data_IF_393295706289
#
_entry.id   IF_393295706289
#
_cell.length_a   1.000
_cell.length_b   1.000
_cell.length_c   1.000
_cell.angle_alpha   90.00
_cell.angle_beta   90.00
_cell.angle_gamma   90.00
#
_symmetry.space_group_name_H-M   'P 1'
#
loop_
_entity.id
_entity.type
_entity.pdbx_description
1 polymer ?
#
# COMPACT_ATOMS: atom_id res chain seq x y z
N UNK A 1 -2.32 -6.93 -4.48
CA UNK A 1 -1.33 -7.22 -3.91
C UNK A 1 -0.55 -6.01 -2.89
N UNK A 2 -0.37 -6.33 -2.37
CA UNK A 2 0.14 -5.27 -0.50
C UNK A 2 2.12 -5.18 -0.16
N UNK A 3 2.28 -4.54 -0.29
CA UNK A 3 3.67 -4.22 0.14
C UNK A 3 3.20 -4.50 1.70
N UNK A 4 3.90 -5.80 2.32
CA UNK A 4 3.98 -5.40 3.75
C UNK A 4 5.32 -5.70 4.87
N UNK A 5 5.40 -4.72 5.30
CA UNK A 5 6.60 -4.11 6.33
C UNK A 5 6.14 -4.69 7.82
N UNK A 6 6.98 -5.53 8.54
CA UNK A 6 6.64 -5.33 9.82
C UNK A 6 7.97 -4.80 10.38
N UNK A 7 7.51 -4.39 11.83
CA UNK A 7 9.02 -4.17 12.35
C UNK A 7 9.39 -4.95 12.95
N UNK A 8 10.82 -4.53 13.49
CA UNK A 8 11.33 -5.97 14.52
C UNK A 8 11.45 -5.55 16.15
N UNK A 9 10.06 -5.67 16.38
CA UNK A 9 9.74 -5.55 17.67
C UNK A 9 8.96 -6.60 18.32
N UNK A 10 9.20 -6.41 19.66
CA UNK A 10 8.39 -7.93 20.39
C UNK A 10 6.30 -7.45 20.60
N UNK A 11 6.50 -6.30 20.55
CA UNK A 11 4.99 -5.79 21.51
C UNK A 11 4.29 -5.92 20.12
N UNK A 12 3.02 -5.78 20.19
CA UNK A 12 1.88 -5.42 19.56
C UNK A 12 1.91 -3.82 19.19
N UNK A 13 2.03 -3.48 17.85
CA UNK A 13 1.93 -1.94 17.04
C UNK A 13 0.85 -1.61 16.34
N UNK A 14 0.75 -0.35 16.26
CA UNK A 14 -0.41 -0.03 15.53
C UNK A 14 0.24 -0.03 13.86
N UNK A 15 -1.36 -0.34 12.87
CA UNK A 15 -0.99 -0.72 11.72
C UNK A 15 -1.14 0.95 10.91
N UNK A 16 0.34 0.63 9.75
CA UNK A 16 -0.18 2.21 8.60
C UNK A 16 -0.48 1.75 7.89
N UNK A 17 -1.68 2.40 7.07
CA UNK A 17 -1.65 2.07 5.82
C UNK A 17 -1.29 3.04 4.62
N UNK A 18 -0.34 2.71 3.69
CA UNK A 18 0.45 3.97 3.19
C UNK A 18 0.03 3.64 2.11
N UNK A 19 -0.82 5.06 0.91
CA UNK A 19 -1.20 4.94 0.06
C UNK A 19 -0.40 5.92 -1.19
N UNK A 20 0.06 4.88 -1.87
CA UNK A 20 1.47 5.72 -2.80
C UNK A 20 0.40 6.94 -3.80
N UNK A 21 1.68 7.75 -4.06
CA UNK A 21 0.87 8.70 -5.00
C UNK A 21 0.98 8.54 -6.53
N UNK A 22 1.01 9.28 -7.61
CA UNK A 22 0.34 8.87 -8.69
C UNK A 22 1.09 8.54 -9.85
N UNK A 23 2.21 7.75 -9.22
CA UNK A 23 3.37 6.77 -9.76
C UNK A 23 3.05 5.30 -9.51
N UNK A 24 2.02 5.14 -8.65
CA UNK A 24 2.05 3.95 -8.44
C UNK A 24 2.17 3.40 -7.05
N UNK A 25 2.85 1.70 -6.70
CA UNK A 25 3.81 1.46 -6.22
C UNK A 25 5.25 1.63 -6.61
N UNK A 26 5.94 2.68 -6.15
CA UNK A 26 7.44 2.43 -7.09
C UNK A 26 8.66 2.25 -5.72
N UNK A 27 9.59 2.17 -6.25
CA UNK A 27 10.70 1.77 -5.25
C UNK A 27 10.38 3.01 -3.94
N UNK A 28 10.19 4.58 -4.56
CA UNK A 28 10.57 5.01 -3.61
C UNK A 28 8.96 4.91 -2.68
N UNK A 29 8.37 4.73 -2.65
CA UNK A 29 6.70 4.51 -2.08
C UNK A 29 7.59 3.10 -1.15
N UNK A 30 7.79 2.30 -1.36
CA UNK A 30 8.19 0.78 -0.76
C UNK A 30 9.51 1.12 0.52
N UNK A 31 10.31 2.25 -0.07
CA UNK A 31 11.25 2.87 0.45
C UNK A 31 10.58 3.33 1.83
N UNK A 32 9.45 4.86 1.45
CA UNK A 32 9.09 4.76 2.39
C UNK A 32 8.78 3.97 3.85
N UNK A 33 7.48 3.16 3.12
CA UNK A 33 7.40 2.03 3.79
C UNK A 33 8.01 1.48 4.83
N UNK A 34 9.53 1.05 4.29
CA UNK A 34 10.47 0.59 5.34
C UNK A 34 10.93 1.49 6.06
N UNK A 35 10.99 2.82 6.21
CA UNK A 35 11.48 3.80 6.95
C UNK A 35 10.32 3.89 8.13
N UNK A 36 8.82 3.93 7.79
CA UNK A 36 7.99 3.64 8.34
C UNK A 36 7.65 2.90 9.71
N UNK A 37 8.06 1.52 8.82
CA UNK A 37 8.29 0.57 9.83
C UNK A 37 9.58 0.67 11.11
N UNK A 38 10.41 0.97 10.26
CA UNK A 38 11.21 0.79 11.11
C UNK A 38 11.16 2.19 12.75
N UNK A 39 10.37 2.70 12.37
CA UNK A 39 9.61 3.43 13.80
C UNK A 39 9.12 3.09 14.64
N UNK A 40 8.44 1.73 14.33
CA UNK A 40 8.04 0.99 15.29
C UNK A 40 6.74 0.21 14.44
N UNK A 41 6.26 0.70 13.46
CA UNK A 41 4.91 0.32 12.86
C UNK A 41 4.57 -0.70 11.95
N UNK A 42 3.50 -1.38 12.26
CA UNK A 42 3.35 -2.46 10.72
C UNK A 42 2.81 -1.40 9.84
N UNK A 43 3.40 -1.67 8.25
CA UNK A 43 2.84 -1.29 7.47
C UNK A 43 2.23 -1.33 5.66
N UNK A 44 1.19 -1.44 5.93
CA UNK A 44 0.39 -1.97 4.47
C UNK A 44 0.48 -1.04 3.67
N UNK A 45 1.00 -1.35 2.46
CA UNK A 45 0.88 -0.11 1.03
C UNK A 45 0.49 -1.05 -0.12
N UNK A 46 -0.86 -1.42 0.08
CA UNK A 46 -1.68 -1.67 -1.86
C UNK A 46 -0.97 -0.89 -2.56
N UNK A 47 -1.04 -1.80 -3.33
CA UNK A 47 -0.87 -1.16 -4.89
C UNK A 47 -1.71 -1.29 -5.75
N UNK A 48 -2.63 -0.27 -5.75
CA UNK A 48 -3.45 0.19 -6.69
C UNK A 48 -4.04 -0.60 -7.95
N UNK A 49 -2.54 -0.40 -8.46
CA UNK A 49 -2.72 -0.63 -9.69
C UNK A 49 -2.61 -1.96 -10.21
N UNK A 50 -2.99 -2.77 -9.02
CA UNK A 50 -2.86 -4.25 -8.98
C UNK A 50 -3.63 -4.77 -9.94
N UNK A 51 -3.29 -5.69 -10.95
CA UNK A 51 -3.94 -6.52 -12.10
C UNK A 51 -4.65 -5.47 -13.14
N UNK A 52 -4.11 -4.42 -13.20
CA UNK A 52 -4.14 -3.24 -13.94
C UNK A 52 -3.37 -2.96 -15.42
N UNK A 53 -1.73 -3.58 -15.13
CA UNK A 53 -1.09 -3.78 -16.25
C UNK A 53 -1.50 -4.58 -17.06
N UNK A 54 -1.25 -4.50 -18.28
CA UNK A 54 -1.32 -5.27 -19.93
C UNK A 54 -1.71 -6.88 -19.80
N UNK A 55 -0.32 -7.19 -18.32
CA UNK A 55 -0.32 -8.47 -18.42
C UNK A 55 -0.60 -8.97 -17.05
N UNK A 56 -1.87 -8.41 -16.81
CA UNK A 56 -2.10 -8.58 -15.33
C UNK A 56 -1.57 -8.34 -13.79
N UNK A 57 -0.30 -8.16 -14.11
CA UNK A 57 0.62 -7.43 -13.01
C UNK A 57 0.51 -5.99 -12.41
N UNK A 58 1.24 -5.50 -11.55
CA UNK A 58 0.99 -4.38 -10.73
C UNK A 58 1.63 -3.04 -11.13
N UNK A 59 1.90 -2.11 -10.56
CA UNK A 59 2.71 -1.27 -10.80
C UNK A 59 4.16 -1.15 -11.52
N UNK A 60 4.43 -2.51 -11.08
CA UNK A 60 5.97 -2.63 -11.66
C UNK A 60 6.17 -3.07 -13.18
N UNK A 61 5.02 -3.57 -13.35
CA UNK A 61 4.50 -4.11 -14.69
C UNK A 61 4.30 -3.20 -15.82
N UNK A 62 4.35 -2.05 -15.29
CA UNK A 62 3.99 -0.68 -16.19
C UNK A 62 5.24 -0.36 -16.97
N UNK A 63 5.15 -0.04 -18.50
CA UNK A 63 6.31 0.45 -19.08
C UNK A 63 7.45 1.41 -18.71
N UNK A 64 6.59 2.63 -18.06
CA UNK A 64 7.01 3.88 -17.12
C UNK A 64 6.13 4.41 -16.41
N UNK A 65 6.46 5.04 -15.53
CA UNK A 65 5.72 6.29 -14.63
C UNK A 65 4.23 6.79 -15.68
N UNK A 66 4.61 7.61 -16.88
CA UNK A 66 3.30 7.58 -17.36
C UNK A 66 2.44 6.79 -17.32
N UNK A 67 2.45 5.67 -18.20
CA UNK A 67 1.46 4.92 -18.64
C UNK A 67 1.15 4.45 -17.07
N UNK A 68 1.86 4.01 -15.98
CA UNK A 68 1.22 3.94 -14.48
C UNK A 68 0.26 4.96 -14.15
N UNK A 69 0.49 6.36 -14.02
CA UNK A 69 -0.11 7.31 -13.98
C UNK A 69 -1.29 7.65 -14.69
N UNK A 70 -1.65 7.35 -16.25
CA UNK A 70 -2.47 7.05 -16.89
C UNK A 70 -3.18 6.26 -16.16
N UNK A 71 -3.06 5.02 -16.34
CA UNK A 71 -3.79 3.56 -15.48
C UNK A 71 -4.36 3.88 -14.25
N UNK A 72 -4.13 5.04 -13.17
CA UNK A 72 -4.28 4.92 -12.35
C UNK A 72 -5.53 5.81 -11.94
N UNK A 73 -5.30 7.24 -12.95
CA UNK A 73 -6.23 7.97 -13.12
C UNK A 73 -7.49 7.80 -13.87
N UNK A 74 -7.49 6.09 -14.38
CA UNK A 74 -8.87 5.31 -15.01
C UNK A 74 -9.45 4.87 -14.39
N UNK A 75 -8.69 4.28 -12.79
CA UNK A 75 -9.47 3.35 -11.88
C UNK A 75 -10.57 3.80 -11.07
N UNK A 76 -11.72 2.94 -10.97
CA UNK A 76 -13.39 3.26 -10.97
C UNK A 76 -12.94 3.84 -9.00
N UNK A 77 -13.22 5.00 -8.65
CA UNK A 77 -13.18 5.27 -7.12
C UNK A 77 -13.93 4.33 -6.39
N UNK A 78 -14.78 3.62 -6.64
CA UNK A 78 -14.97 2.80 -5.82
C UNK A 78 -14.45 1.03 -5.86
N UNK A 79 -13.46 0.88 -6.84
CA UNK A 79 -12.94 -0.31 -6.66
C UNK A 79 -11.65 0.45 -5.51
N UNK A 80 -11.07 1.33 -5.83
CA UNK A 80 -10.08 1.43 -4.72
C UNK A 80 -10.60 1.59 -3.94
N UNK A 81 -12.00 2.81 -3.11
CA UNK A 81 -12.72 2.23 -1.57
C UNK A 81 -12.99 1.01 -1.26
N UNK A 82 -13.21 -0.14 -2.08
CA UNK A 82 -13.46 -1.21 -1.40
C UNK A 82 -12.04 -2.34 -1.27
N UNK A 83 -10.22 -1.84 -2.60
CA UNK A 83 -9.46 -2.68 -1.95
C UNK A 83 -8.94 -1.68 -0.45
N UNK A 84 -8.85 -0.49 -0.33
CA UNK A 84 -8.34 0.23 0.70
C UNK A 84 -9.58 -0.82 1.94
N UNK A 85 -10.57 -0.40 1.87
CA UNK A 85 -11.69 -1.53 3.31
C UNK A 85 -10.70 -2.99 3.61
N UNK A 86 -10.53 -3.79 2.12
CA UNK A 86 -10.28 -4.66 2.33
C UNK A 86 -8.73 -4.88 3.08
N UNK A 87 -7.60 -3.79 2.48
CA UNK A 87 -6.48 -3.95 3.49
C UNK A 87 -6.81 -3.65 4.95
N UNK A 88 -7.57 -2.66 5.06
CA UNK A 88 -8.14 -2.14 7.02
C UNK A 88 -8.43 -3.31 7.14
N UNK A 89 -9.38 -4.14 6.52
CA UNK A 89 -9.76 -5.04 7.65
C UNK A 89 -9.16 -6.59 7.71
N UNK A 90 -7.90 -6.79 6.54
CA UNK A 90 -6.75 -7.59 7.01
C UNK A 90 -5.58 -7.00 7.39
N UNK A 91 -5.66 -5.48 7.87
CA UNK A 91 -4.83 -5.01 8.76
C UNK A 91 -5.25 -5.31 10.21
N UNK A 92 -6.23 -5.23 10.57
CA UNK A 92 -6.77 -5.80 11.90
C UNK A 92 -6.90 -7.16 12.27
N UNK A 93 -6.40 -8.00 11.40
CA UNK A 93 -6.02 -9.41 11.66
C UNK A 93 -4.73 -10.13 12.29
N UNK A 94 -3.76 -8.79 11.31
CA UNK A 94 -2.84 -9.67 11.77
C UNK A 94 -2.30 -9.24 13.33
N UNK A 95 -1.77 -11.23 13.71
CA UNK A 95 -1.61 -10.76 15.37
C UNK A 95 -0.81 -9.90 16.05
N UNK A 96 0.50 -9.54 15.38
CA UNK A 96 1.28 -8.43 15.67
C UNK A 96 0.73 -7.28 15.86
N UNK A 97 -0.43 -6.56 15.21
CA UNK A 97 -1.16 -5.85 15.39
C UNK A 97 -1.81 -5.73 16.84
N UNK A 98 -2.07 -4.32 17.18
CA UNK A 98 -3.09 -3.75 18.11
C UNK A 98 -4.07 -2.78 17.06
N UNK A 99 -4.67 -2.43 17.86
CA UNK A 99 -6.84 -1.92 17.34
C UNK A 99 -6.23 -0.59 16.80
N UNK A 100 -4.89 -0.15 16.60
CA UNK A 100 -4.82 1.26 16.53
C UNK A 100 -4.55 0.94 14.71
N UNK A 101 -5.37 2.28 13.78
CA UNK A 101 -5.05 2.08 12.64
C UNK A 101 -4.53 3.54 12.27
N UNK A 102 -3.39 3.65 11.68
CA UNK A 102 -3.45 5.25 10.71
C UNK A 102 -3.37 5.14 9.41
N UNK A 103 -3.69 5.83 8.43
CA UNK A 103 -3.65 6.01 6.73
C UNK A 103 -2.61 7.45 6.97
N UNK A 104 -1.63 7.30 5.97
CA UNK A 104 -0.94 8.13 5.27
C UNK A 104 -0.87 7.94 3.62
N UNK A 105 -1.25 9.04 3.01
CA UNK A 105 -1.01 9.37 1.79
C UNK A 105 -0.41 10.25 1.67
N UNK A 106 0.10 9.90 -0.21
CA UNK A 106 1.35 11.41 -0.38
C UNK A 106 0.74 11.60 -1.96
N UNK A 107 0.49 12.74 -2.35
CA UNK A 107 -0.14 13.10 -3.68
C UNK A 107 1.53 13.55 -4.57
#
# INVERSE_FOLDING_TARGET
QTFLVFPEVANKVPVVILIHENRGLNDWARSMADQIAAMGYIVLAPDLLSGKAPDGGGTSAFKNSDAARTALYALDPDQITRGLQATLAHGKQIDAANVKVAVIGFC
#
